data_IF_100917298824
#
_entry.id   IF_100917298824
#
_cell.length_a   1.000
_cell.length_b   1.000
_cell.length_c   1.000
_cell.angle_alpha   90.00
_cell.angle_beta   90.00
_cell.angle_gamma   90.00
#
_symmetry.space_group_name_H-M   'P 1'
#
loop_
_entity.id
_entity.type
_entity.pdbx_description
1 polymer ?
2 water ?
#
# COMPACT_ATOMS: atom_id res chain seq x y z
N UNK A 1 -17.42 6.36 -4.57
CA UNK A 1 -16.16 6.80 -5.18
C UNK A 1 -15.16 5.77 -4.63
N UNK A 2 -13.78 5.82 -4.90
CA UNK A 2 -12.99 6.68 -5.79
C UNK A 2 -12.65 6.06 -7.14
N UNK A 3 -12.47 6.92 -8.10
CA UNK A 3 -12.20 6.52 -9.48
C UNK A 3 -10.88 7.06 -9.94
N UNK A 4 -9.92 6.18 -10.23
CA UNK A 4 -8.57 6.60 -10.56
C UNK A 4 -8.43 6.36 -12.07
N UNK A 5 -7.91 7.36 -12.80
CA UNK A 5 -7.64 7.24 -14.20
C UNK A 5 -6.25 7.60 -14.54
N UNK A 6 -5.63 6.77 -15.37
CA UNK A 6 -4.24 6.96 -15.72
C UNK A 6 -4.12 7.11 -17.24
N UNK A 7 -3.39 8.13 -17.66
CA UNK A 7 -3.05 8.33 -19.04
C UNK A 7 -1.59 8.57 -19.18
N UNK A 8 -1.07 8.38 -20.37
CA UNK A 8 0.36 8.58 -20.60
C UNK A 8 1.24 7.35 -20.31
N UNK A 9 0.69 6.26 -19.82
CA UNK A 9 1.47 5.07 -19.48
C UNK A 9 0.97 3.94 -20.31
N UNK A 10 1.82 2.92 -20.49
CA UNK A 10 1.39 1.66 -21.15
C UNK A 10 0.31 0.97 -20.37
N UNK A 11 -0.65 0.40 -21.10
CA UNK A 11 -1.80 -0.28 -20.52
C UNK A 11 -1.39 -1.36 -19.52
N UNK A 12 -0.40 -2.16 -19.89
CA UNK A 12 0.02 -3.22 -18.96
C UNK A 12 0.64 -2.69 -17.68
N UNK A 13 1.33 -1.54 -17.75
CA UNK A 13 1.90 -0.82 -16.56
C UNK A 13 0.79 -0.31 -15.63
N UNK A 14 -0.31 0.17 -16.24
CA UNK A 14 -1.49 0.56 -15.44
C UNK A 14 -2.09 -0.65 -14.72
N UNK A 15 -2.21 -1.78 -15.47
CA UNK A 15 -2.69 -3.00 -14.83
C UNK A 15 -1.80 -3.36 -13.62
N UNK A 16 -0.49 -3.36 -13.82
CA UNK A 16 0.43 -3.71 -12.72
C UNK A 16 0.41 -2.74 -11.51
N UNK A 17 0.27 -1.47 -11.79
CA UNK A 17 0.08 -0.42 -10.80
C UNK A 17 -1.04 -0.78 -9.88
N UNK A 18 -2.08 -1.41 -10.37
CA UNK A 18 -3.24 -1.69 -9.57
C UNK A 18 -3.10 -2.91 -8.59
N UNK A 19 -2.02 -3.65 -8.73
CA UNK A 19 -1.83 -4.86 -7.85
C UNK A 19 -1.74 -4.37 -6.42
N UNK A 20 -2.67 -4.81 -5.59
CA UNK A 20 -2.70 -4.46 -4.15
C UNK A 20 -3.16 -3.05 -3.84
N UNK A 21 -3.46 -2.26 -4.89
CA UNK A 21 -3.53 -0.81 -4.73
C UNK A 21 -4.77 -0.40 -3.99
N UNK A 22 -5.88 -1.05 -4.24
CA UNK A 22 -7.12 -0.66 -3.59
C UNK A 22 -7.06 -0.94 -2.08
N UNK A 23 -6.37 -2.02 -1.66
CA UNK A 23 -6.11 -2.24 -0.19
C UNK A 23 -5.42 -1.06 0.40
N UNK A 24 -4.30 -0.64 -0.18
CA UNK A 24 -3.55 0.47 0.37
C UNK A 24 -4.33 1.73 0.36
N UNK A 25 -5.05 1.93 -0.75
CA UNK A 25 -5.85 3.21 -0.85
C UNK A 25 -6.99 3.27 0.16
N UNK A 26 -7.66 2.16 0.30
CA UNK A 26 -8.72 2.00 1.28
C UNK A 26 -8.27 2.31 2.68
N UNK A 27 -7.04 1.88 3.00
CA UNK A 27 -6.49 2.17 4.33
C UNK A 27 -6.23 3.68 4.50
N UNK A 28 -5.61 4.33 3.51
CA UNK A 28 -5.29 5.73 3.57
C UNK A 28 -6.58 6.57 3.56
N UNK A 29 -7.52 6.25 2.67
CA UNK A 29 -8.77 7.02 2.55
C UNK A 29 -9.84 6.64 3.58
N UNK A 30 -9.61 5.58 4.35
CA UNK A 30 -10.56 4.96 5.28
C UNK A 30 -11.88 4.60 4.65
N UNK A 31 -11.82 3.77 3.62
CA UNK A 31 -13.01 3.23 3.02
C UNK A 31 -12.71 1.89 2.45
N UNK A 32 -13.74 1.12 2.09
CA UNK A 32 -13.50 -0.20 1.58
C UNK A 32 -12.67 -0.23 0.27
N UNK A 33 -11.79 -1.22 0.11
CA UNK A 33 -10.98 -1.43 -1.11
C UNK A 33 -11.89 -1.54 -2.35
N UNK A 34 -13.04 -2.16 -2.16
CA UNK A 34 -14.04 -2.33 -3.28
C UNK A 34 -14.64 -1.06 -3.79
N UNK A 35 -14.46 0.06 -3.10
CA UNK A 35 -15.01 1.31 -3.62
C UNK A 35 -14.10 1.95 -4.70
N UNK A 36 -12.95 1.36 -4.99
CA UNK A 36 -12.01 1.94 -5.95
C UNK A 36 -12.18 1.33 -7.29
N UNK A 37 -12.16 2.16 -8.38
CA UNK A 37 -11.99 1.69 -9.74
C UNK A 37 -10.71 2.33 -10.32
N UNK A 38 -10.12 1.65 -11.28
CA UNK A 38 -8.90 2.06 -11.95
C UNK A 38 -9.09 1.88 -13.44
N UNK A 39 -8.67 2.89 -14.18
CA UNK A 39 -8.70 2.81 -15.66
C UNK A 39 -7.42 3.25 -16.28
N UNK A 40 -7.05 2.59 -17.35
CA UNK A 40 -6.19 3.12 -18.39
C UNK A 40 -7.09 3.94 -19.35
N UNK A 41 -6.69 5.14 -19.66
CA UNK A 41 -7.42 6.00 -20.62
C UNK A 41 -6.60 6.06 -21.92
N UNK A 42 -7.22 5.76 -23.04
CA UNK A 42 -6.55 5.72 -24.32
C UNK A 42 -6.47 7.15 -24.89
N UNK A 43 -5.24 7.62 -24.85
CA UNK A 43 -4.90 8.95 -25.37
C UNK A 43 -3.51 8.93 -25.98
N UNK A 44 -3.26 9.93 -26.80
CA UNK A 44 -1.91 10.15 -27.41
C UNK A 44 -1.45 11.57 -27.17
N UNK A 45 -0.23 11.73 -26.63
CA UNK A 45 0.37 13.03 -26.36
C UNK A 45 1.10 13.53 -27.60
N UNK A 46 1.01 14.84 -27.84
CA UNK A 46 1.77 15.49 -28.93
C UNK A 46 2.35 16.76 -28.40
N UNK A 47 3.45 17.19 -29.03
CA UNK A 47 4.10 18.45 -28.62
C UNK A 47 4.83 19.01 -29.81
N UNK A 48 4.54 20.26 -30.14
CA UNK A 48 5.20 20.97 -31.32
C UNK A 48 5.16 20.17 -32.59
N UNK A 49 4.01 19.57 -32.91
CA UNK A 49 3.81 18.89 -34.16
C UNK A 49 4.35 17.43 -34.25
N UNK A 50 4.83 16.90 -33.16
CA UNK A 50 5.35 15.56 -33.08
C UNK A 50 4.71 14.76 -31.92
N UNK A 51 4.78 13.45 -32.08
CA UNK A 51 4.52 12.54 -31.00
C UNK A 51 5.41 12.80 -29.81
N UNK A 52 4.82 12.80 -28.62
CA UNK A 52 5.54 13.09 -27.42
C UNK A 52 5.25 11.99 -26.43
N UNK A 53 6.21 11.73 -25.56
CA UNK A 53 6.11 10.75 -24.51
C UNK A 53 5.12 11.26 -23.42
N UNK A 54 4.84 12.57 -23.44
CA UNK A 54 3.91 13.17 -22.50
C UNK A 54 4.44 12.94 -21.06
N UNK A 55 3.53 12.68 -20.13
CA UNK A 55 3.94 12.40 -18.77
C UNK A 55 3.02 11.29 -18.29
N UNK A 56 3.12 10.85 -17.04
CA UNK A 56 2.09 9.96 -16.48
C UNK A 56 1.14 10.90 -15.74
N UNK A 57 -0.11 10.95 -16.20
CA UNK A 57 -1.11 11.87 -15.64
C UNK A 57 -2.27 11.07 -15.01
N UNK A 58 -2.47 11.28 -13.71
CA UNK A 58 -3.39 10.54 -12.92
C UNK A 58 -4.45 11.44 -12.37
N UNK A 59 -5.72 11.07 -12.64
CA UNK A 59 -6.86 11.78 -12.05
C UNK A 59 -7.46 10.91 -10.97
N UNK A 60 -7.84 11.50 -9.84
CA UNK A 60 -8.52 10.82 -8.76
C UNK A 60 -9.86 11.54 -8.60
N UNK A 61 -10.93 10.85 -8.91
CA UNK A 61 -12.29 11.37 -8.69
C UNK A 61 -12.82 10.79 -7.41
N UNK A 62 -13.11 11.66 -6.41
CA UNK A 62 -13.55 11.17 -5.12
C UNK A 62 -14.34 12.22 -4.36
N UNK A 63 -14.98 11.76 -3.30
CA UNK A 63 -15.51 12.67 -2.26
C UNK A 63 -14.27 13.16 -1.47
N UNK A 64 -14.09 14.46 -1.44
CA UNK A 64 -12.82 15.00 -1.02
C UNK A 64 -12.54 14.65 0.42
N UNK A 65 -11.28 14.47 0.70
CA UNK A 65 -10.79 14.19 2.03
C UNK A 65 -9.72 15.22 2.30
N UNK A 66 -9.16 15.19 3.46
CA UNK A 66 -8.27 16.24 3.77
C UNK A 66 -7.01 16.03 3.04
N UNK A 67 -6.18 17.06 3.17
CA UNK A 67 -4.94 17.17 2.52
C UNK A 67 -4.04 16.03 2.99
N UNK A 68 -4.21 15.51 4.21
CA UNK A 68 -3.25 14.50 4.69
C UNK A 68 -3.46 13.22 3.82
N UNK A 69 -4.73 12.83 3.60
CA UNK A 69 -5.00 11.66 2.78
C UNK A 69 -4.52 11.91 1.32
N UNK A 70 -4.74 13.11 0.83
CA UNK A 70 -4.39 13.51 -0.50
C UNK A 70 -2.92 13.52 -0.73
N UNK A 71 -2.16 14.11 0.21
CA UNK A 71 -0.78 14.12 0.14
C UNK A 71 -0.20 12.64 0.15
N UNK A 72 -0.76 11.78 0.94
CA UNK A 72 -0.24 10.40 1.08
C UNK A 72 -0.52 9.63 -0.20
N UNK A 73 -1.69 9.83 -0.79
CA UNK A 73 -1.99 9.19 -2.10
C UNK A 73 -1.11 9.69 -3.16
N UNK A 74 -0.89 11.00 -3.22
CA UNK A 74 0.06 11.50 -4.15
C UNK A 74 1.47 10.92 -4.01
N UNK A 75 1.95 10.82 -2.75
CA UNK A 75 3.29 10.28 -2.52
C UNK A 75 3.37 8.83 -2.99
N UNK A 76 2.36 8.05 -2.66
CA UNK A 76 2.28 6.62 -2.99
C UNK A 76 2.33 6.44 -4.52
N UNK A 77 1.46 7.20 -5.20
CA UNK A 77 1.40 7.07 -6.66
C UNK A 77 2.71 7.45 -7.30
N UNK A 78 3.35 8.51 -6.82
CA UNK A 78 4.56 9.02 -7.37
C UNK A 78 5.69 8.04 -7.18
N UNK A 79 5.78 7.54 -5.97
CA UNK A 79 6.82 6.50 -5.65
C UNK A 79 6.69 5.25 -6.49
N UNK A 80 5.48 4.75 -6.67
CA UNK A 80 5.23 3.59 -7.47
C UNK A 80 5.60 3.79 -8.94
N UNK A 81 5.14 4.92 -9.56
CA UNK A 81 5.49 5.18 -10.97
C UNK A 81 6.98 5.47 -11.19
N UNK A 82 7.62 6.13 -10.24
CA UNK A 82 9.04 6.43 -10.36
C UNK A 82 9.95 5.23 -10.37
N UNK A 83 9.43 4.10 -9.93
CA UNK A 83 10.15 2.82 -10.05
C UNK A 83 10.29 2.34 -11.48
N UNK A 84 9.31 2.71 -12.34
CA UNK A 84 9.19 2.28 -13.77
C UNK A 84 9.62 3.35 -14.80
N UNK A 85 9.48 4.65 -14.47
CA UNK A 85 9.68 5.67 -15.51
C UNK A 85 10.34 6.83 -14.86
N UNK A 86 11.05 7.60 -15.69
CA UNK A 86 11.56 8.90 -15.27
C UNK A 86 10.66 9.99 -15.81
N UNK A 87 9.60 9.64 -16.51
CA UNK A 87 8.59 10.67 -16.86
C UNK A 87 8.06 11.39 -15.63
N UNK A 88 7.63 12.63 -15.80
CA UNK A 88 6.99 13.40 -14.77
C UNK A 88 5.67 12.62 -14.40
N UNK A 89 5.36 12.58 -13.11
CA UNK A 89 4.12 12.01 -12.63
C UNK A 89 3.27 13.13 -12.11
N UNK A 90 2.14 13.39 -12.77
CA UNK A 90 1.23 14.47 -12.39
C UNK A 90 -0.09 13.88 -11.90
N UNK A 91 -0.61 14.41 -10.77
CA UNK A 91 -1.79 13.91 -10.13
C UNK A 91 -2.77 15.02 -9.82
N UNK A 92 -4.03 14.88 -10.28
CA UNK A 92 -5.03 15.86 -9.99
C UNK A 92 -6.16 15.22 -9.22
N UNK A 93 -6.57 15.80 -8.11
CA UNK A 93 -7.73 15.33 -7.38
C UNK A 93 -8.97 16.17 -7.79
N UNK A 94 -10.07 15.49 -8.08
CA UNK A 94 -11.35 16.12 -8.54
C UNK A 94 -12.45 15.75 -7.54
N UNK A 95 -12.93 16.72 -6.77
CA UNK A 95 -13.90 16.50 -5.71
C UNK A 95 -15.28 16.32 -6.39
N UNK A 96 -15.97 15.29 -5.98
CA UNK A 96 -17.29 14.97 -6.47
C UNK A 96 -18.25 15.61 -5.52
N UNK A 97 -19.41 15.93 -6.02
CA UNK A 97 -20.47 16.53 -5.25
C UNK A 97 -21.54 15.47 -5.05
N UNK A 98 -21.93 15.19 -3.78
CA UNK A 98 -22.77 14.02 -3.46
C UNK A 98 -24.13 14.05 -4.19
N UNK A 99 -24.73 15.24 -4.32
CA UNK A 99 -26.00 15.29 -4.98
C UNK A 99 -25.88 15.28 -6.50
N UNK A 100 -24.64 15.14 -7.03
CA UNK A 100 -24.49 15.02 -8.46
C UNK A 100 -23.94 13.69 -8.87
N UNK A 101 -23.90 12.75 -7.95
CA UNK A 101 -23.33 11.47 -8.12
C UNK A 101 -24.33 10.36 -7.80
N UNK A 102 -24.55 9.48 -8.75
CA UNK A 102 -25.54 8.38 -8.62
C UNK A 102 -24.93 7.05 -8.82
N UNK A 103 -25.33 6.05 -8.01
CA UNK A 103 -24.95 4.68 -8.21
C UNK A 103 -26.20 3.90 -8.22
N UNK A 104 -26.38 3.18 -9.31
CA UNK A 104 -27.63 2.50 -9.59
C UNK A 104 -28.89 3.33 -9.33
N UNK A 105 -28.88 4.59 -9.76
CA UNK A 105 -30.03 5.45 -9.77
C UNK A 105 -30.33 6.23 -8.50
N UNK A 106 -29.52 6.02 -7.48
CA UNK A 106 -29.65 6.77 -6.25
C UNK A 106 -28.32 7.40 -5.83
N UNK A 107 -28.36 8.42 -5.02
CA UNK A 107 -27.11 8.90 -4.42
C UNK A 107 -26.34 7.88 -3.59
N UNK A 108 -25.03 8.10 -3.47
CA UNK A 108 -24.14 7.18 -2.78
C UNK A 108 -24.12 7.46 -1.26
N UNK B 1 14.45 1.71 12.44
CA UNK B 1 13.34 0.74 12.46
C UNK B 1 12.59 0.99 11.15
N UNK B 2 11.51 0.17 10.73
CA UNK B 2 10.86 -0.98 11.31
C UNK B 2 11.25 -2.34 10.75
N UNK B 3 11.15 -3.33 11.59
CA UNK B 3 11.52 -4.71 11.24
C UNK B 3 10.32 -5.63 11.32
N UNK B 4 9.93 -6.22 10.18
CA UNK B 4 8.73 -7.02 10.11
C UNK B 4 9.22 -8.45 10.01
N UNK B 5 8.66 -9.37 10.83
CA UNK B 5 8.96 -10.77 10.74
C UNK B 5 7.78 -11.61 10.62
N UNK B 6 7.84 -12.58 9.73
CA UNK B 6 6.69 -13.41 9.47
C UNK B 6 7.02 -14.88 9.68
N UNK B 7 6.18 -15.57 10.43
CA UNK B 7 6.31 -17.00 10.60
C UNK B 7 5.01 -17.65 10.34
N UNK B 8 5.05 -18.94 10.06
CA UNK B 8 3.82 -19.69 9.76
C UNK B 8 3.41 -19.72 8.29
N UNK B 9 4.11 -18.99 7.44
CA UNK B 9 3.77 -18.89 6.03
C UNK B 9 4.92 -19.44 5.21
N UNK B 10 4.61 -19.86 4.00
CA UNK B 10 5.62 -20.29 3.04
C UNK B 10 6.53 -19.16 2.70
N UNK B 11 7.83 -19.44 2.56
CA UNK B 11 8.85 -18.45 2.28
C UNK B 11 8.54 -17.62 1.02
N UNK B 12 8.08 -18.27 -0.04
CA UNK B 12 7.82 -17.51 -1.22
C UNK B 12 6.62 -16.58 -1.06
N UNK B 13 5.63 -16.96 -0.24
CA UNK B 13 4.46 -16.07 0.12
C UNK B 13 4.91 -14.84 0.91
N UNK B 14 5.89 -15.04 1.80
CA UNK B 14 6.50 -13.90 2.49
C UNK B 14 7.18 -12.94 1.50
N UNK B 15 7.95 -13.50 0.58
CA UNK B 15 8.61 -12.70 -0.45
C UNK B 15 7.56 -11.87 -1.22
N UNK B 16 6.49 -12.55 -1.65
CA UNK B 16 5.44 -11.87 -2.42
C UNK B 16 4.69 -10.76 -1.64
N UNK B 17 4.48 -11.03 -0.37
CA UNK B 17 3.90 -10.08 0.59
C UNK B 17 4.67 -8.79 0.60
N UNK B 18 5.97 -8.86 0.40
CA UNK B 18 6.80 -7.67 0.45
C UNK B 18 6.75 -6.75 -0.84
N UNK B 19 6.17 -7.23 -1.92
CA UNK B 19 6.10 -6.45 -3.18
C UNK B 19 5.29 -5.17 -2.88
N UNK B 20 5.97 -4.04 -3.03
CA UNK B 20 5.45 -2.66 -2.84
C UNK B 20 5.21 -2.30 -1.38
N UNK B 21 5.51 -3.25 -0.46
CA UNK B 21 5.02 -3.12 0.92
C UNK B 21 5.69 -2.00 1.66
N UNK B 22 6.97 -1.79 1.47
CA UNK B 22 7.64 -0.77 2.22
C UNK B 22 7.14 0.63 1.82
N UNK B 23 6.74 0.80 0.53
CA UNK B 23 6.11 2.10 0.10
C UNK B 23 4.90 2.39 0.88
N UNK B 24 4.01 1.41 0.93
CA UNK B 24 2.76 1.57 1.62
C UNK B 24 2.97 1.80 3.09
N UNK B 25 3.94 1.03 3.65
CA UNK B 25 4.19 1.17 5.12
C UNK B 25 4.79 2.53 5.52
N UNK B 26 5.69 2.96 4.70
CA UNK B 26 6.38 4.24 4.80
C UNK B 26 5.39 5.39 4.82
N UNK B 27 4.40 5.28 3.95
CA UNK B 27 3.30 6.28 3.93
C UNK B 27 2.46 6.25 5.18
N UNK B 28 2.06 5.07 5.68
CA UNK B 28 1.26 4.98 6.86
C UNK B 28 2.09 5.42 8.09
N UNK B 29 3.31 4.94 8.20
CA UNK B 29 4.17 5.24 9.38
C UNK B 29 4.84 6.58 9.33
N UNK B 30 4.74 7.26 8.19
CA UNK B 30 5.44 8.51 7.90
C UNK B 30 6.93 8.38 8.07
N UNK B 31 7.53 7.47 7.34
CA UNK B 31 8.98 7.38 7.29
C UNK B 31 9.44 6.80 5.99
N UNK B 32 10.72 6.89 5.69
CA UNK B 32 11.16 6.37 4.43
C UNK B 32 10.94 4.85 4.24
N UNK B 33 10.64 4.44 3.00
CA UNK B 33 10.42 3.03 2.64
C UNK B 33 11.66 2.18 2.97
N UNK B 34 12.81 2.78 2.80
CA UNK B 34 14.12 2.09 3.05
C UNK B 34 14.37 1.79 4.50
N UNK B 35 13.59 2.35 5.42
CA UNK B 35 13.76 2.00 6.81
C UNK B 35 13.13 0.64 7.18
N UNK B 36 12.42 0.02 6.27
CA UNK B 36 11.77 -1.29 6.59
C UNK B 36 12.61 -2.47 6.19
N UNK B 37 12.65 -3.51 7.06
CA UNK B 37 13.15 -4.82 6.68
C UNK B 37 12.03 -5.84 6.89
N UNK B 38 12.10 -6.92 6.15
CA UNK B 38 11.12 -8.01 6.17
C UNK B 38 11.84 -9.33 6.19
N UNK B 39 11.41 -10.20 7.07
CA UNK B 39 11.98 -11.58 7.12
C UNK B 39 10.97 -12.64 7.16
N UNK B 40 11.28 -13.75 6.50
CA UNK B 40 10.72 -15.04 6.78
C UNK B 40 11.54 -15.65 7.93
N UNK B 41 10.86 -16.12 8.95
CA UNK B 41 11.51 -16.81 10.10
C UNK B 41 11.24 -18.30 10.00
N UNK B 42 12.27 -19.10 10.02
CA UNK B 42 12.15 -20.55 9.89
C UNK B 42 11.73 -21.17 11.24
N UNK B 43 10.48 -21.55 11.29
CA UNK B 43 9.93 -22.28 12.45
C UNK B 43 8.96 -23.33 11.99
N UNK B 44 8.66 -24.24 12.91
CA UNK B 44 7.65 -25.29 12.69
C UNK B 44 6.61 -25.29 13.83
N UNK B 45 5.32 -25.18 13.49
CA UNK B 45 4.23 -25.25 14.49
C UNK B 45 3.84 -26.68 14.77
N UNK B 46 3.50 -26.95 16.04
CA UNK B 46 3.04 -28.28 16.44
C UNK B 46 1.89 -28.05 17.44
N UNK B 47 1.00 -29.02 17.52
CA UNK B 47 -0.16 -28.92 18.41
C UNK B 47 -0.56 -30.31 18.80
N UNK B 48 -0.63 -30.57 20.10
CA UNK B 48 -1.07 -31.95 20.59
C UNK B 48 -0.29 -33.09 20.00
N UNK B 49 1.03 -32.95 19.85
CA UNK B 49 1.89 -34.00 19.41
C UNK B 49 2.01 -34.25 17.90
N UNK B 50 1.41 -33.39 17.13
CA UNK B 50 1.47 -33.45 15.71
C UNK B 50 1.82 -32.08 15.06
N UNK B 51 2.29 -32.18 13.83
CA UNK B 51 2.44 -31.03 12.97
C UNK B 51 1.17 -30.27 12.78
N UNK B 52 1.25 -28.95 12.85
CA UNK B 52 0.11 -28.10 12.80
C UNK B 52 0.40 -27.05 11.78
N UNK B 53 -0.61 -26.57 11.09
CA UNK B 53 -0.33 -25.53 10.09
C UNK B 53 -0.22 -24.16 10.82
N UNK B 54 -0.50 -24.15 12.13
CA UNK B 54 -0.33 -22.98 12.98
C UNK B 54 -1.19 -21.79 12.44
N UNK B 55 -0.61 -20.58 12.46
CA UNK B 55 -1.30 -19.43 11.91
C UNK B 55 -0.26 -18.60 11.15
N UNK B 56 -0.61 -17.45 10.59
CA UNK B 56 0.40 -16.53 10.07
C UNK B 56 0.61 -15.55 11.22
N UNK B 57 1.83 -15.49 11.74
CA UNK B 57 2.15 -14.65 12.93
C UNK B 57 3.22 -13.64 12.53
N UNK B 58 2.87 -12.38 12.63
CA UNK B 58 3.68 -11.29 12.21
C UNK B 58 4.08 -10.44 13.37
N UNK B 59 5.38 -10.21 13.45
CA UNK B 59 5.90 -9.30 14.47
C UNK B 59 6.37 -8.03 13.79
N UNK B 60 6.06 -6.88 14.40
CA UNK B 60 6.51 -5.56 13.93
C UNK B 60 7.36 -4.95 15.03
N UNK B 61 8.65 -4.84 14.79
CA UNK B 61 9.55 -4.16 15.75
C UNK B 61 9.77 -2.75 15.28
N UNK B 62 9.36 -1.75 16.08
CA UNK B 62 9.48 -0.38 15.62
C UNK B 62 9.49 0.59 16.80
N UNK B 63 9.83 1.85 16.50
CA UNK B 63 9.61 2.93 17.47
C UNK B 63 8.10 3.19 17.40
N UNK B 64 7.46 3.11 18.54
CA UNK B 64 6.02 3.03 18.57
C UNK B 64 5.44 4.28 18.00
N UNK B 65 4.36 4.11 17.25
CA UNK B 65 3.57 5.21 16.72
C UNK B 65 2.19 4.99 17.32
N UNK B 66 1.25 5.82 16.97
CA UNK B 66 0.02 5.76 17.68
C UNK B 66 -0.82 4.64 17.15
N UNK B 67 -1.97 4.45 17.79
CA UNK B 67 -2.85 3.41 17.54
C UNK B 67 -3.41 3.53 16.09
N UNK B 68 -3.50 4.75 15.56
CA UNK B 68 -4.09 4.92 14.22
C UNK B 68 -3.13 4.23 13.19
N UNK B 69 -1.82 4.51 13.27
CA UNK B 69 -0.86 3.89 12.40
C UNK B 69 -0.83 2.36 12.59
N UNK B 70 -0.87 1.92 13.84
CA UNK B 70 -0.90 0.52 14.18
C UNK B 70 -2.11 -0.22 13.67
N UNK B 71 -3.30 0.35 13.89
CA UNK B 71 -4.50 -0.20 13.38
C UNK B 71 -4.47 -0.33 11.84
N UNK B 72 -3.93 0.65 11.17
CA UNK B 72 -3.93 0.64 9.68
C UNK B 72 -2.95 -0.42 9.17
N UNK B 73 -1.81 -0.57 9.83
CA UNK B 73 -0.86 -1.63 9.42
C UNK B 73 -1.44 -2.96 9.72
N UNK B 74 -2.10 -3.14 10.88
CA UNK B 74 -2.75 -4.39 11.12
C UNK B 74 -3.80 -4.74 10.06
N UNK B 75 -4.59 -3.75 9.69
CA UNK B 75 -5.66 -3.98 8.67
C UNK B 75 -5.07 -4.36 7.32
N UNK B 76 -4.03 -3.67 6.91
CA UNK B 76 -3.34 -3.88 5.65
C UNK B 76 -2.77 -5.32 5.62
N UNK B 77 -2.04 -5.69 6.69
CA UNK B 77 -1.44 -6.99 6.71
C UNK B 77 -2.48 -8.09 6.68
N UNK B 78 -3.57 -7.92 7.40
CA UNK B 78 -4.58 -8.91 7.50
C UNK B 78 -5.28 -9.12 6.14
N UNK B 79 -5.59 -8.01 5.52
CA UNK B 79 -6.24 -8.03 4.20
C UNK B 79 -5.40 -8.68 3.13
N UNK B 80 -4.11 -8.41 3.13
CA UNK B 80 -3.19 -9.00 2.21
C UNK B 80 -3.06 -10.52 2.37
N UNK B 81 -2.84 -10.98 3.62
CA UNK B 81 -2.74 -12.41 3.91
C UNK B 81 -4.06 -13.18 3.67
N UNK B 82 -5.19 -12.56 3.96
CA UNK B 82 -6.47 -13.19 3.75
C UNK B 82 -6.77 -13.49 2.29
N UNK B 83 -6.09 -12.83 1.39
CA UNK B 83 -6.23 -13.18 -0.01
C UNK B 83 -5.67 -14.52 -0.39
N UNK B 84 -4.65 -14.98 0.35
CA UNK B 84 -3.80 -16.20 0.14
C UNK B 84 -4.21 -17.39 1.07
N UNK B 85 -4.68 -17.10 2.28
CA UNK B 85 -4.89 -18.18 3.28
C UNK B 85 -6.11 -17.92 4.04
N UNK B 86 -6.67 -18.99 4.59
CA UNK B 86 -7.75 -18.86 5.55
C UNK B 86 -7.23 -19.04 6.97
N UNK B 87 -5.93 -19.23 7.10
CA UNK B 87 -5.34 -19.24 8.46
C UNK B 87 -5.59 -17.95 9.20
N UNK B 88 -5.61 -18.03 10.53
CA UNK B 88 -5.67 -16.89 11.40
C UNK B 88 -4.39 -16.01 11.09
N UNK B 89 -4.57 -14.69 11.06
CA UNK B 89 -3.47 -13.77 10.90
C UNK B 89 -3.32 -13.01 12.21
N UNK B 90 -2.23 -13.26 12.93
CA UNK B 90 -1.94 -12.61 14.20
C UNK B 90 -0.77 -11.64 14.08
N UNK B 91 -0.90 -10.42 14.63
CA UNK B 91 0.08 -9.40 14.49
C UNK B 91 0.41 -8.81 15.86
N UNK B 92 1.69 -8.75 16.21
CA UNK B 92 2.10 -8.15 17.47
C UNK B 92 3.06 -7.03 17.19
N UNK B 93 2.82 -5.87 17.80
CA UNK B 93 3.74 -4.76 17.72
C UNK B 93 4.65 -4.70 18.95
N UNK B 94 5.95 -4.55 18.73
CA UNK B 94 6.96 -4.57 19.84
C UNK B 94 7.71 -3.21 19.81
N UNK B 95 7.45 -2.33 20.76
CA UNK B 95 8.01 -0.98 20.79
C UNK B 95 9.52 -1.12 21.13
N UNK B 96 10.35 -0.47 20.37
CA UNK B 96 11.78 -0.44 20.60
C UNK B 96 12.04 0.75 21.49
N UNK B 97 13.10 0.67 22.29
CA UNK B 97 13.55 1.75 23.15
C UNK B 97 14.75 2.40 22.48
N UNK B 98 14.71 3.72 22.20
CA UNK B 98 15.77 4.39 21.43
C UNK B 98 17.20 4.19 21.99
N UNK B 99 17.35 4.24 23.32
CA UNK B 99 18.68 4.08 23.87
C UNK B 99 19.11 2.63 23.95
N UNK B 100 18.27 1.71 23.44
CA UNK B 100 18.71 0.32 23.38
C UNK B 100 18.80 -0.20 21.98
N UNK B 101 18.79 0.67 21.00
CA UNK B 101 18.82 0.36 19.62
C UNK B 101 19.99 1.05 18.96
N UNK B 102 20.86 0.26 18.34
CA UNK B 102 22.01 0.78 17.60
C UNK B 102 22.06 0.44 16.16
N UNK B 103 22.53 1.38 15.33
CA UNK B 103 22.77 1.18 13.92
C UNK B 103 24.13 1.68 13.62
N UNK B 104 24.94 0.74 13.15
CA UNK B 104 26.34 0.97 12.91
C UNK B 104 27.01 1.62 14.12
N UNK B 105 26.69 1.15 15.31
CA UNK B 105 27.37 1.51 16.54
C UNK B 105 26.90 2.76 17.26
N UNK B 106 25.95 3.44 16.67
CA UNK B 106 25.32 4.58 17.30
C UNK B 106 23.81 4.45 17.38
N UNK B 107 23.21 5.20 18.26
CA UNK B 107 21.74 5.32 18.24
C UNK B 107 21.17 5.81 16.93
N UNK B 108 19.90 5.41 16.69
CA UNK B 108 19.17 5.82 15.50
C UNK B 108 18.72 7.30 15.68
#
# INVERSE_FOLDING_TARGET
MPHIRVRGAEKEKVRDFTAGLADELGIIAECPADWFTFEYVETTFFFDGKEDDGLVFIEVLWFDRDSEARDKIAALFTERWKKITDKIVTIVFNPLIENMYYEDGVHFAENLYFQGHHHHHHHHHH
MPHIRVRGAEKEKVRDFTAGLADELGIIAECPADWFTFEYVETTFFFDGKEDDGLVFIEVLWFDRDSEARDKIAALFTERWKKITDKIVTIVFNPLIENMYYEDGVHFAENLYFQGHHHHHHHHHH
#
